data_IF_885378838074
#
_entry.id   IF_885378838074
#
_cell.length_a   1.000
_cell.length_b   1.000
_cell.length_c   1.000
_cell.angle_alpha   90.00
_cell.angle_beta   90.00
_cell.angle_gamma   90.00
#
_symmetry.space_group_name_H-M   'P 1'
#
loop_
_entity.id
_entity.type
_entity.pdbx_description
1 polymer ?
#
# COMPACT_ATOMS: atom_id res chain seq x y z
N UNK A 1 -17.74 -25.88 22.82
CA UNK A 1 -18.26 -24.64 23.35
C UNK A 1 -17.55 -23.89 22.56
N UNK A 2 -18.35 -22.65 21.98
CA UNK A 2 -17.85 -21.82 21.02
C UNK A 2 -17.83 -22.09 18.99
N UNK A 3 -18.95 -22.23 18.39
CA UNK A 3 -18.56 -21.99 17.03
C UNK A 3 -17.49 -21.20 16.33
N UNK A 4 -16.97 -21.68 15.32
CA UNK A 4 -15.87 -20.89 14.52
C UNK A 4 -16.27 -19.12 14.43
N UNK A 5 -14.99 -18.63 14.54
CA UNK A 5 -15.28 -17.26 13.92
C UNK A 5 -14.09 -17.98 12.48
N UNK A 6 -15.20 -18.20 11.39
CA UNK A 6 -14.71 -18.69 10.16
C UNK A 6 -14.39 -16.61 9.45
N UNK A 7 -12.78 -16.82 9.19
CA UNK A 7 -13.33 -15.62 7.80
C UNK A 7 -13.63 -14.24 7.75
N UNK A 8 -13.70 -13.54 8.85
CA UNK A 8 -14.21 -11.88 8.40
C UNK A 8 -13.05 -11.35 7.87
N UNK A 9 -13.15 -11.08 6.91
CA UNK A 9 -12.11 -10.28 6.19
C UNK A 9 -12.55 -8.87 7.06
N UNK A 10 -11.70 -8.40 7.12
CA UNK A 10 -10.90 -7.18 8.27
C UNK A 10 -11.61 -5.74 7.44
N UNK A 11 -12.86 -5.13 7.93
CA UNK A 11 -13.48 -4.48 7.31
C UNK A 11 -12.94 -3.19 7.91
N UNK A 12 -12.31 -2.34 7.89
CA UNK A 12 -11.88 -0.99 7.99
C UNK A 12 -11.93 -0.25 7.21
N UNK A 13 -13.22 -0.14 6.10
CA UNK A 13 -13.13 0.71 5.19
C UNK A 13 -13.95 2.28 5.92
N UNK A 14 -13.75 3.13 4.94
CA UNK A 14 -14.06 4.48 5.87
C UNK A 14 -13.56 4.72 6.78
N UNK A 15 -13.13 4.19 8.24
CA UNK A 15 -12.42 4.29 8.97
C UNK A 15 -11.10 5.25 9.09
N UNK A 16 -10.85 5.42 10.31
CA UNK A 16 -9.47 6.83 10.76
C UNK A 16 -8.44 6.06 11.89
N UNK A 17 -7.67 6.44 11.38
CA UNK A 17 -6.49 5.48 12.04
C UNK A 17 -5.15 6.46 12.02
N UNK A 18 -5.32 8.12 11.72
CA UNK A 18 -3.99 8.90 11.79
C UNK A 18 -3.02 8.63 12.99
N UNK A 19 -2.10 8.78 12.28
CA UNK A 19 -0.69 8.57 13.49
C UNK A 19 -1.07 7.21 14.82
N UNK A 20 -1.79 6.04 14.21
CA UNK A 20 -2.11 5.00 14.89
C UNK A 20 -0.40 4.29 15.22
N UNK A 21 0.01 3.51 15.96
CA UNK A 21 1.08 2.37 15.84
C UNK A 21 0.09 1.23 15.01
N UNK A 22 0.75 0.19 14.14
CA UNK A 22 0.03 -0.29 13.77
C UNK A 22 1.22 -1.24 13.41
N UNK A 23 2.54 -1.24 13.40
CA UNK A 23 3.62 -1.92 13.45
C UNK A 23 3.00 -3.36 13.11
N UNK A 24 3.52 -4.67 12.56
CA UNK A 24 3.55 -5.79 11.73
C UNK A 24 1.98 -6.11 12.22
N UNK A 25 1.05 -5.21 11.75
CA UNK A 25 -0.43 -5.79 11.55
C UNK A 25 -0.59 -6.46 11.20
N UNK A 26 -1.09 -7.73 10.71
CA UNK A 26 -1.81 -8.89 9.89
C UNK A 26 -3.68 -7.61 9.42
N UNK A 27 -3.01 -7.32 8.05
CA UNK A 27 -4.48 -7.13 7.43
C UNK A 27 -4.32 -7.13 5.70
N UNK A 28 -4.03 -8.82 5.63
CA UNK A 28 -4.08 -9.16 4.18
C UNK A 28 -6.04 -9.62 4.41
N UNK A 29 -6.07 -9.34 2.96
CA UNK A 29 -7.32 -9.28 2.28
C UNK A 29 -8.00 -8.69 2.73
N UNK A 30 -7.92 -7.74 3.62
CA UNK A 30 -8.78 -6.48 4.43
C UNK A 30 -9.67 -5.82 3.35
N UNK A 31 -10.25 -5.19 3.84
CA UNK A 31 -11.22 -4.02 3.05
C UNK A 31 -10.68 -2.89 3.84
N UNK A 32 -10.05 -2.21 2.92
CA UNK A 32 -9.44 -0.99 3.52
C UNK A 32 -9.83 0.57 2.45
N UNK A 33 -10.85 0.28 1.83
CA UNK A 33 -11.61 1.19 1.22
C UNK A 33 -11.74 2.56 1.57
N UNK A 34 -11.10 3.56 1.45
CA UNK A 34 -11.07 5.11 1.51
C UNK A 34 -10.62 5.11 3.34
N UNK A 35 -10.41 4.44 3.67
CA UNK A 35 -9.83 4.37 5.10
C UNK A 35 -8.47 5.88 5.19
N UNK A 36 -8.08 6.11 6.11
CA UNK A 36 -7.14 7.00 6.26
C UNK A 36 -6.39 6.49 7.70
N UNK A 37 -4.89 6.51 6.92
CA UNK A 37 -3.72 6.19 7.56
C UNK A 37 -2.92 7.06 7.83
N UNK A 38 -3.22 8.61 7.41
CA UNK A 38 -2.30 9.45 7.27
C UNK A 38 -1.37 9.67 8.56
N UNK A 39 -0.62 9.42 8.31
CA UNK A 39 0.91 9.55 9.23
C UNK A 39 1.33 8.34 10.46
N UNK A 40 0.12 7.18 9.95
CA UNK A 40 0.60 5.96 10.79
C UNK A 40 1.43 5.38 10.53
N UNK A 41 2.47 4.44 11.78
CA UNK A 41 3.11 3.62 11.50
C UNK A 41 2.59 2.29 11.26
N UNK A 42 3.07 1.76 9.98
CA UNK A 42 2.85 0.05 9.33
C UNK A 42 3.89 -0.38 8.84
N UNK A 43 5.16 -0.01 9.89
CA UNK A 43 6.16 -0.55 9.48
C UNK A 43 5.95 -2.47 9.87
N UNK A 44 6.41 -3.20 8.45
CA UNK A 44 6.92 -4.20 8.71
C UNK A 44 4.88 -4.95 9.12
N UNK A 45 3.49 -4.53 8.23
CA UNK A 45 2.53 -4.86 8.27
C UNK A 45 2.34 -5.64 7.08
N UNK A 46 1.79 -6.61 7.31
CA UNK A 46 0.97 -7.14 6.22
C UNK A 46 -0.64 -6.73 5.67
N UNK A 47 -0.13 -6.25 4.26
CA UNK A 47 -1.65 -5.33 3.55
C UNK A 47 -1.47 -6.24 2.24
N UNK A 48 -1.10 -7.59 2.03
CA UNK A 48 -0.83 -8.72 0.55
C UNK A 48 -3.03 -8.76 0.53
N UNK A 49 -2.95 -8.68 -0.96
CA UNK A 49 -4.24 -8.81 -1.16
C UNK A 49 -5.31 -7.82 -0.71
N UNK A 50 -5.08 -6.69 0.14
CA UNK A 50 -6.11 -5.83 0.80
C UNK A 50 -6.41 -4.83 -0.18
N UNK A 51 -7.84 -5.16 -0.43
CA UNK A 51 -8.26 -3.31 -1.01
C UNK A 51 -8.27 -1.89 -0.53
N UNK A 52 -7.43 -1.41 -0.87
CA UNK A 52 -6.46 -0.13 -0.66
C UNK A 52 -7.70 1.20 -1.25
N UNK A 53 -8.48 0.80 -2.28
CA UNK A 53 -9.08 1.81 -3.22
C UNK A 53 -9.41 2.98 -2.28
N UNK A 54 -8.74 3.91 -3.44
CA UNK A 54 -9.18 5.40 -2.66
C UNK A 54 -8.45 5.58 -1.29
N UNK A 55 -7.99 4.65 -0.22
CA UNK A 55 -7.44 4.82 1.02
C UNK A 55 -5.99 6.35 1.12
N UNK A 56 -5.94 6.41 2.14
CA UNK A 56 -4.42 7.60 2.10
C UNK A 56 -4.10 7.37 3.43
N UNK A 57 -2.55 6.94 2.95
CA UNK A 57 -1.19 6.89 3.66
C UNK A 57 -0.73 8.28 3.55
N UNK A 58 -0.93 9.21 3.30
CA UNK A 58 0.41 10.37 3.39
C UNK A 58 1.03 10.78 4.57
N UNK A 59 2.21 10.56 4.25
CA UNK A 59 3.49 10.42 5.38
C UNK A 59 3.39 9.04 6.00
N UNK A 60 2.48 8.09 5.91
CA UNK A 60 2.70 6.87 6.51
C UNK A 60 3.97 6.38 6.47
N UNK A 61 4.37 5.28 7.74
CA UNK A 61 5.77 4.32 7.26
C UNK A 61 4.92 3.40 7.26
N UNK A 62 5.19 2.47 5.78
CA UNK A 62 4.98 1.36 5.70
C UNK A 62 6.53 0.82 4.83
N UNK A 63 7.61 1.13 5.62
CA UNK A 63 8.32 0.24 5.50
C UNK A 63 8.59 -1.17 5.63
N UNK A 64 9.26 -2.40 4.59
CA UNK A 64 9.18 -3.32 4.57
C UNK A 64 7.44 -4.09 4.70
N UNK A 65 6.98 -3.58 4.81
CA UNK A 65 5.09 -4.00 4.68
C UNK A 65 4.82 -4.53 2.68
N UNK A 66 4.48 -5.81 3.36
CA UNK A 66 3.87 -6.43 1.99
C UNK A 66 2.82 -6.22 1.65
N UNK A 67 2.59 -5.68 0.56
CA UNK A 67 1.46 -4.61 -0.43
C UNK A 67 1.18 -6.05 -1.41
N UNK A 68 1.79 -7.45 -2.16
CA UNK A 68 1.85 -8.02 -2.89
C UNK A 68 0.01 -7.86 -3.20
N UNK A 69 -0.21 -8.27 -4.36
CA UNK A 69 -1.44 -8.30 -4.84
C UNK A 69 -2.82 -7.64 -4.27
N UNK A 70 -2.06 -6.46 -3.68
CA UNK A 70 -3.10 -5.18 -3.48
C UNK A 70 -3.49 -4.24 -4.30
N UNK A 71 -5.56 -3.90 -4.28
CA UNK A 71 -5.66 -3.19 -4.84
C UNK A 71 -5.72 -1.64 -4.20
N UNK A 72 -4.67 -1.17 -4.95
CA UNK A 72 -4.19 0.47 -4.66
C UNK A 72 -4.75 1.55 -5.57
N UNK A 73 -5.86 1.39 -6.38
CA UNK A 73 -6.14 2.30 -7.26
C UNK A 73 -6.71 3.24 -6.57
N UNK A 74 -6.21 4.83 -7.18
CA UNK A 74 -6.69 5.62 -6.69
C UNK A 74 -6.56 6.07 -5.20
N UNK A 75 -5.45 5.13 -4.55
CA UNK A 75 -4.99 5.50 -3.29
C UNK A 75 -3.68 7.01 -3.18
N UNK A 76 -3.59 6.95 -1.97
CA UNK A 76 -2.92 8.21 -2.13
C UNK A 76 -1.48 8.20 -1.28
N UNK A 77 -0.50 7.53 -1.63
CA UNK A 77 0.89 7.63 -0.72
C UNK A 77 1.80 8.55 -0.63
N UNK A 78 1.15 10.04 -0.80
CA UNK A 78 2.17 11.08 -0.98
C UNK A 78 3.11 11.25 -0.03
N UNK A 79 4.18 10.93 -0.23
CA UNK A 79 5.47 11.13 0.86
C UNK A 79 5.17 10.03 2.08
N UNK A 80 4.61 8.75 1.46
CA UNK A 80 4.56 7.68 2.86
C UNK A 80 6.19 7.25 2.15
N UNK A 81 6.76 6.18 3.41
CA UNK A 81 7.78 5.54 3.34
C UNK A 81 7.66 3.90 3.03
N UNK A 82 8.02 3.60 2.08
CA UNK A 82 7.83 2.82 1.40
C UNK A 82 9.49 1.76 1.20
N UNK A 83 10.39 2.07 1.42
CA UNK A 83 12.01 1.25 1.48
C UNK A 83 11.76 -0.13 2.12
N UNK A 84 11.95 -0.68 1.23
CA UNK A 84 11.96 -2.36 1.22
C UNK A 84 10.77 -2.73 1.14
N UNK A 85 9.18 -2.55 1.08
CA UNK A 85 8.00 -2.67 0.80
C UNK A 85 8.11 -4.11 -0.46
N UNK A 86 6.85 -4.76 -0.83
CA UNK A 86 6.89 -5.66 -1.56
C UNK A 86 5.91 -5.27 -2.27
N UNK A 87 5.50 -4.92 -2.90
CA UNK A 87 4.35 -4.22 -3.89
C UNK A 87 4.07 -5.58 -5.54
N UNK A 88 4.54 -6.52 -5.47
CA UNK A 88 4.64 -7.07 -6.78
C UNK A 88 2.96 -7.51 -6.73
N UNK A 89 2.36 -7.47 -7.95
CA UNK A 89 1.19 -7.19 -8.52
C UNK A 89 0.22 -6.44 -8.19
N UNK A 90 0.58 -5.70 -7.74
CA UNK A 90 -0.39 -4.66 -6.94
C UNK A 90 -1.03 -4.10 -7.77
N UNK A 91 -2.35 -2.94 -8.10
CA UNK A 91 -2.93 -2.17 -8.90
C UNK A 91 -3.08 -1.00 -8.59
N UNK A 92 -2.16 0.01 -9.07
CA UNK A 92 -1.91 0.98 -8.76
C UNK A 92 -2.48 2.33 -10.12
N UNK A 93 -3.71 2.03 -10.79
CA UNK A 93 -4.50 2.38 -11.67
C UNK A 93 -4.72 3.90 -11.00
N UNK A 94 -4.49 5.17 -11.55
CA UNK A 94 -4.25 6.37 -10.27
C UNK A 94 -4.11 6.66 -9.46
N UNK A 95 -3.34 5.51 -8.46
CA UNK A 95 -2.47 5.97 -7.16
C UNK A 95 -1.65 7.09 -7.31
N UNK A 96 -1.60 7.56 -6.05
CA UNK A 96 -0.71 9.04 -6.11
C UNK A 96 0.46 8.80 -5.48
N UNK A 97 1.74 8.67 -6.11
CA UNK A 97 3.07 8.35 -4.89
C UNK A 97 3.87 9.65 -5.45
N UNK A 98 3.52 10.34 -5.31
CA UNK A 98 4.42 11.99 -5.11
C UNK A 98 4.99 11.57 -3.77
N UNK A 99 6.70 12.03 -4.06
CA UNK A 99 7.23 11.99 -2.90
C UNK A 99 7.68 10.97 -2.01
N UNK A 100 7.26 9.70 -2.29
CA UNK A 100 7.67 8.27 -1.86
C UNK A 100 8.97 8.11 -1.83
N UNK A 101 9.41 7.12 -0.44
CA UNK A 101 10.48 6.78 -0.45
C UNK A 101 10.57 5.44 -0.31
N UNK A 102 10.88 4.86 -1.75
CA UNK A 102 10.52 3.25 -2.09
C UNK A 102 11.83 2.19 -2.13
N UNK A 103 13.14 2.85 -1.40
CA UNK A 103 14.31 2.45 -1.51
C UNK A 103 13.95 0.62 -1.45
N UNK A 104 14.85 0.17 -2.69
CA UNK A 104 14.72 -1.40 -2.42
C UNK A 104 13.31 -1.93 -2.68
N UNK A 105 12.11 -1.20 -2.98
CA UNK A 105 10.87 -1.64 -2.98
C UNK A 105 10.75 -2.69 -4.14
N UNK A 106 10.11 -3.42 -4.19
CA UNK A 106 9.97 -4.99 -5.27
C UNK A 106 8.33 -4.41 -6.21
N UNK A 107 8.65 -3.95 -7.29
CA UNK A 107 7.73 -3.41 -8.07
C UNK A 107 6.98 -4.65 -9.52
N UNK A 108 7.20 -5.65 -9.13
CA UNK A 108 7.39 -6.87 -10.58
C UNK A 108 6.00 -6.83 -10.42
N UNK A 109 5.51 -7.01 -12.04
CA UNK A 109 4.21 -7.00 -12.38
C UNK A 109 3.00 -5.83 -11.53
N UNK A 110 3.42 -5.25 -10.77
CA UNK A 110 2.81 -3.84 -10.74
C UNK A 110 2.39 -2.83 -11.96
N UNK A 111 1.48 -2.37 -12.17
CA UNK A 111 1.09 -1.43 -13.14
C UNK A 111 1.44 -0.05 -12.60
N UNK A 112 2.36 0.26 -11.94
CA UNK A 112 3.15 1.58 -11.47
C UNK A 112 3.16 2.51 -13.01
N UNK A 113 3.13 2.34 -13.92
CA UNK A 113 3.17 3.23 -15.04
C UNK A 113 1.25 4.58 -15.03
N UNK A 114 0.76 3.46 -14.33
CA UNK A 114 -0.58 4.35 -14.25
C UNK A 114 -0.94 5.02 -13.06
N UNK A 115 0.22 5.41 -12.61
CA UNK A 115 0.05 6.26 -11.35
C UNK A 115 0.73 7.31 -11.41
N UNK A 116 -0.10 8.34 -10.77
CA UNK A 116 0.98 9.72 -10.80
C UNK A 116 2.21 9.91 -9.74
N UNK A 117 3.31 10.09 -10.26
CA UNK A 117 4.51 10.40 -9.87
C UNK A 117 5.45 11.26 -9.89
N UNK A 118 6.72 11.36 -8.94
CA UNK A 118 7.91 12.49 -9.81
C UNK A 118 8.78 11.61 -11.05
N UNK A 119 8.99 12.38 -11.93
CA UNK A 119 9.97 12.12 -12.96
C UNK A 119 11.43 11.26 -12.34
N UNK A 120 11.50 11.37 -11.39
CA UNK A 120 12.81 10.79 -10.83
C UNK A 120 12.11 9.30 -10.23
N UNK A 121 11.45 9.00 -9.81
CA UNK A 121 10.70 8.04 -9.64
C UNK A 121 10.32 7.29 -10.71
N UNK A 122 9.60 7.84 -11.81
CA UNK A 122 8.96 6.91 -12.98
C UNK A 122 10.75 6.60 -13.93
N UNK A 123 11.45 7.37 -13.73
CA UNK A 123 12.85 7.07 -14.60
C UNK A 123 13.57 6.02 -14.01
N UNK A 124 13.33 5.78 -12.07
CA UNK A 124 13.89 5.06 -12.06
C UNK A 124 13.09 3.53 -12.15
N UNK A 125 11.94 3.34 -12.41
CA UNK A 125 10.91 2.50 -12.38
C UNK A 125 10.77 1.91 -13.88
N UNK A 126 11.18 3.32 -14.54
CA UNK A 126 11.07 1.96 -16.03
C UNK A 126 12.57 1.85 -16.17
N UNK A 127 13.68 1.73 -15.30
CA UNK A 127 15.15 1.31 -15.78
C UNK A 127 15.15 -0.12 -15.36
N UNK A 128 14.67 -0.05 -14.35
CA UNK A 128 14.52 -1.57 -13.32
C UNK A 128 13.12 -2.91 -13.64
N UNK A 129 12.18 -2.15 -13.88
CA UNK A 129 10.56 -2.95 -14.11
C UNK A 129 10.12 -2.29 -15.21
N UNK A 130 10.70 -2.47 -16.88
CA UNK A 130 10.31 -2.15 -17.71
C UNK A 130 8.25 -2.12 -17.65
N UNK A 131 8.02 -1.31 -18.22
CA UNK A 131 6.28 -1.70 -18.44
C UNK A 131 6.07 -2.75 -19.64
N UNK A 132 5.29 -3.50 -19.51
CA UNK A 132 4.76 -4.40 -21.05
C UNK A 132 4.69 -3.62 -22.24
#
# INVERSE_FOLDING_TARGET
MSDGEDGIAKDWSYTSHVRADLRGVDLSGADLRRAIFDGADLEGADLSGADLRGASFRRANLMKAALDDSDMRNARFVKAKLSLSNMQGARMDGADLRGIRGRYAIWREANWWDATMDDSLRKALSKKWPKP
#
